data_IF_672541053783
#
_entry.id   IF_672541053783
#
_cell.length_a   1.000
_cell.length_b   1.000
_cell.length_c   1.000
_cell.angle_alpha   90.00
_cell.angle_beta   90.00
_cell.angle_gamma   90.00
#
_symmetry.space_group_name_H-M   'P 1'
#
loop_
_entity.id
_entity.type
_entity.pdbx_description
1 polymer ?
#
# COMPACT_ATOMS: atom_id res chain seq x y z
N UNK A 1 47.73 79.63 11.62
CA UNK A 1 46.95 78.78 12.47
C UNK A 1 45.78 79.24 12.91
N UNK A 2 44.93 78.27 12.39
CA UNK A 2 42.87 78.37 12.60
C UNK A 2 42.83 77.36 11.51
N UNK A 3 41.87 76.03 11.57
CA UNK A 3 41.74 75.12 10.89
C UNK A 3 40.02 75.99 11.26
N UNK A 4 39.60 75.49 9.38
CA UNK A 4 37.99 75.68 9.45
C UNK A 4 37.75 74.39 9.05
N UNK A 5 36.78 73.39 9.81
CA UNK A 5 36.12 72.10 9.55
C UNK A 5 35.17 72.43 8.95
N UNK A 6 34.98 72.46 7.03
CA UNK A 6 33.76 72.04 6.48
C UNK A 6 33.05 70.97 6.78
N UNK A 7 31.81 70.97 7.47
CA UNK A 7 30.88 69.77 7.57
C UNK A 7 30.00 70.25 6.80
N UNK A 8 29.42 69.48 5.35
CA UNK A 8 28.63 69.77 4.58
C UNK A 8 28.09 68.37 3.95
N UNK A 9 27.38 67.37 4.53
CA UNK A 9 26.70 67.34 3.78
C UNK A 9 25.24 66.59 4.15
N UNK A 10 24.34 67.62 4.13
CA UNK A 10 22.86 67.00 3.06
C UNK A 10 22.89 65.65 3.15
N UNK A 11 21.89 65.13 4.30
CA UNK A 11 20.60 64.03 4.00
C UNK A 11 20.13 64.02 2.57
N UNK A 12 19.90 63.17 2.13
CA UNK A 12 19.56 62.67 0.52
C UNK A 12 17.62 63.06 1.00
N UNK A 13 17.40 63.61 -0.33
CA UNK A 13 15.96 63.65 0.09
C UNK A 13 15.15 62.52 0.17
N UNK A 14 15.60 61.24 0.19
CA UNK A 14 14.60 60.21 0.31
C UNK A 14 14.51 59.90 1.83
N UNK A 15 15.45 60.37 2.60
CA UNK A 15 15.48 59.63 4.07
C UNK A 15 14.41 60.70 5.00
N UNK A 16 13.99 61.93 4.40
CA UNK A 16 12.66 63.01 5.19
C UNK A 16 11.23 62.21 4.30
N UNK A 17 11.17 61.81 3.04
CA UNK A 17 10.23 60.80 2.56
C UNK A 17 9.91 59.73 3.16
N UNK A 18 10.90 58.90 3.97
CA UNK A 18 10.82 57.73 4.13
C UNK A 18 10.78 58.18 5.87
N UNK A 19 11.01 58.60 6.45
CA UNK A 19 10.77 59.08 7.87
C UNK A 19 9.43 60.29 7.97
N UNK A 20 8.59 60.62 6.88
CA UNK A 20 7.42 61.09 6.86
C UNK A 20 6.72 59.85 6.35
N UNK A 21 6.84 58.92 5.83
CA UNK A 21 5.69 57.73 5.49
C UNK A 21 5.62 57.00 6.92
N UNK A 22 6.85 56.50 7.64
CA UNK A 22 7.27 55.89 8.95
C UNK A 22 6.60 56.81 9.79
N UNK A 23 6.56 57.91 9.70
CA UNK A 23 5.44 58.86 10.93
C UNK A 23 4.41 58.56 10.61
N UNK A 24 3.63 58.84 9.58
CA UNK A 24 2.22 58.94 8.59
C UNK A 24 2.02 57.81 8.98
N UNK A 25 2.73 56.20 9.48
CA UNK A 25 2.70 55.00 9.08
C UNK A 25 2.13 54.78 10.82
N UNK A 26 2.48 56.00 11.70
CA UNK A 26 2.89 55.45 12.84
C UNK A 26 1.19 56.41 13.88
N UNK A 27 0.95 57.12 13.34
CA UNK A 27 0.01 58.20 13.05
C UNK A 27 -1.23 57.28 12.56
N UNK A 28 -1.61 56.17 12.24
CA UNK A 28 -2.91 55.17 11.47
C UNK A 28 -3.15 54.63 12.89
N UNK A 29 -3.72 55.13 13.58
CA UNK A 29 -4.25 55.02 14.53
C UNK A 29 -4.65 53.53 14.47
N UNK A 30 -4.28 52.79 16.23
CA UNK A 30 -5.09 51.40 16.32
C UNK A 30 -6.46 51.93 16.88
N UNK A 31 -6.88 51.23 15.53
CA UNK A 31 -8.25 51.01 15.54
C UNK A 31 -8.66 49.59 16.32
N UNK A 32 -8.72 49.00 17.90
CA UNK A 32 -9.32 48.05 18.14
C UNK A 32 -10.96 47.94 17.40
N UNK A 33 -10.49 46.99 16.22
CA UNK A 33 -11.65 46.52 16.10
C UNK A 33 -12.77 45.57 16.35
N UNK A 34 -13.94 45.93 16.60
CA UNK A 34 -15.03 45.04 16.92
C UNK A 34 -15.12 43.80 16.47
N UNK A 35 -14.28 42.83 17.29
CA UNK A 35 -14.68 41.02 16.34
C UNK A 35 -16.17 40.85 16.13
N UNK A 36 -17.23 40.47 15.18
CA UNK A 36 -18.33 40.22 15.15
C UNK A 36 -18.43 38.41 15.26
N UNK A 37 -18.92 37.60 16.02
CA UNK A 37 -19.32 36.58 15.93
C UNK A 37 -20.33 36.05 14.98
N UNK A 38 -20.29 35.45 13.80
CA UNK A 38 -20.71 34.77 12.91
C UNK A 38 -21.88 33.80 13.46
N UNK A 39 -23.01 33.52 13.38
CA UNK A 39 -23.92 32.47 13.62
C UNK A 39 -24.43 31.40 12.91
N UNK A 40 -24.49 30.65 12.71
CA UNK A 40 -25.16 29.21 11.22
C UNK A 40 -26.65 30.06 10.74
N UNK A 41 -26.73 30.25 9.59
CA UNK A 41 -27.71 30.76 9.26
C UNK A 41 -28.54 31.86 9.86
N UNK A 42 -27.51 33.15 10.10
CA UNK A 42 -27.65 34.46 10.19
C UNK A 42 -27.29 35.01 8.82
N UNK A 43 -27.21 35.63 8.43
CA UNK A 43 -26.98 36.40 7.16
C UNK A 43 -27.00 38.06 7.61
N UNK A 44 -25.65 38.64 7.74
CA UNK A 44 -25.07 40.16 8.62
C UNK A 44 -25.01 40.34 7.24
N UNK A 45 -25.55 42.05 6.41
CA UNK A 45 -25.24 42.74 5.90
C UNK A 45 -24.84 44.23 6.76
N UNK A 46 -23.62 44.12 5.82
CA UNK A 46 -22.49 45.43 6.10
C UNK A 46 -21.96 46.17 5.27
N UNK A 47 -21.59 47.41 5.98
CA UNK A 47 -21.23 48.23 4.75
C UNK A 47 -19.46 48.90 5.09
N UNK A 48 -18.84 48.81 6.38
CA UNK A 48 -18.19 48.90 6.71
C UNK A 48 -16.71 47.61 6.38
N UNK A 49 -15.61 48.28 6.78
CA UNK A 49 -14.65 46.66 7.62
C UNK A 49 -14.47 46.40 8.38
N UNK A 50 -15.09 45.08 8.82
CA UNK A 50 -15.10 44.38 10.12
C UNK A 50 -14.41 43.20 10.32
N UNK A 51 -14.01 42.63 11.06
CA UNK A 51 -13.54 41.33 11.77
C UNK A 51 -14.57 40.81 11.97
N UNK A 52 -14.87 39.04 11.59
CA UNK A 52 -15.55 38.27 11.82
C UNK A 52 -14.72 36.91 12.33
N UNK A 53 -15.38 36.23 13.03
CA UNK A 53 -15.04 35.08 13.52
C UNK A 53 -16.10 33.83 13.85
N UNK A 54 -15.99 32.95 13.48
CA UNK A 54 -16.75 31.93 13.55
C UNK A 54 -16.35 30.49 14.75
N UNK A 55 -17.17 30.28 15.51
CA UNK A 55 -16.69 29.49 16.83
C UNK A 55 -17.67 28.12 16.16
N UNK A 56 -17.22 26.54 16.03
CA UNK A 56 -18.20 26.14 15.85
C UNK A 56 -17.86 25.06 17.40
N UNK A 57 -19.45 25.33 18.15
CA UNK A 57 -19.82 24.82 19.08
C UNK A 57 -20.28 23.49 19.32
N UNK A 58 -20.52 23.07 17.83
CA UNK A 58 -21.56 21.79 17.86
C UNK A 58 -20.49 20.50 17.40
N UNK A 59 -20.69 19.67 18.64
CA UNK A 59 -19.76 18.04 18.16
C UNK A 59 -20.34 17.76 16.52
N UNK A 60 -19.57 17.09 16.36
CA UNK A 60 -19.48 16.57 15.05
C UNK A 60 -19.97 15.27 15.29
N UNK A 61 -21.16 14.79 14.35
CA UNK A 61 -21.43 13.21 14.39
C UNK A 61 -21.37 12.66 13.66
N UNK A 62 -21.29 11.46 13.12
CA UNK A 62 -20.60 10.05 11.57
C UNK A 62 -21.45 10.93 10.70
N UNK A 63 -22.30 11.67 10.56
CA UNK A 63 -23.15 11.90 9.36
C UNK A 63 -22.58 13.03 9.06
N UNK A 64 -21.61 13.76 9.53
CA UNK A 64 -20.72 15.27 9.49
C UNK A 64 -19.80 14.99 8.63
N UNK A 65 -19.15 14.00 7.96
CA UNK A 65 -18.00 13.46 7.64
C UNK A 65 -17.69 14.07 6.42
N UNK A 66 -18.98 13.90 5.41
CA UNK A 66 -19.23 14.65 4.03
C UNK A 66 -20.15 15.92 4.27
N UNK A 67 -19.96 16.63 5.32
CA UNK A 67 -20.64 17.83 5.76
C UNK A 67 -19.22 19.20 5.49
N UNK A 68 -19.80 20.19 4.74
CA UNK A 68 -19.27 21.46 4.46
C UNK A 68 -19.36 22.34 4.75
N UNK A 69 -18.65 23.05 6.12
CA UNK A 69 -18.89 24.90 6.53
C UNK A 69 -18.50 25.29 5.13
N UNK A 70 -18.85 26.28 5.02
CA UNK A 70 -19.08 27.22 4.27
C UNK A 70 -19.80 28.79 4.75
N UNK A 71 -18.58 29.62 4.46
CA UNK A 71 -18.66 30.74 4.64
C UNK A 71 -18.98 31.53 3.51
N UNK A 72 -19.83 31.99 3.18
CA UNK A 72 -20.28 32.67 1.91
C UNK A 72 -20.30 34.15 1.92
N UNK A 73 -19.50 35.30 1.37
CA UNK A 73 -19.43 36.66 1.15
C UNK A 73 -19.44 37.13 -0.11
N UNK A 74 -20.71 37.43 -0.16
CA UNK A 74 -21.16 38.06 -1.20
C UNK A 74 -21.16 39.39 -1.39
N UNK A 75 -20.69 40.23 -1.79
CA UNK A 75 -20.22 41.46 -2.46
C UNK A 75 -20.73 42.22 -3.61
N UNK A 76 -21.42 43.34 -4.20
CA UNK A 76 -22.07 43.84 -5.24
C UNK A 76 -20.45 44.40 -5.63
N UNK A 77 -19.43 45.08 -4.92
CA UNK A 77 -17.81 45.35 -5.69
C UNK A 77 -16.79 44.11 -5.22
N UNK A 78 -15.73 44.06 -5.99
CA UNK A 78 -14.81 43.67 -5.17
C UNK A 78 -14.27 44.25 -3.90
N UNK A 79 -14.29 42.94 -3.06
CA UNK A 79 -13.33 42.80 -2.19
C UNK A 79 -12.46 42.15 -1.66
N UNK A 80 -11.59 42.37 -0.46
CA UNK A 80 -10.67 41.51 -0.24
C UNK A 80 -10.88 40.72 1.12
N UNK A 81 -10.98 39.52 1.19
CA UNK A 81 -10.98 38.82 2.30
C UNK A 81 -9.34 38.02 2.34
N UNK A 82 -9.43 37.80 4.03
CA UNK A 82 -8.15 37.31 4.03
C UNK A 82 -8.96 36.29 5.86
N UNK A 83 -8.40 35.33 5.23
CA UNK A 83 -8.74 34.49 6.37
C UNK A 83 -7.71 33.96 7.53
N UNK A 84 -8.03 33.47 8.71
CA UNK A 84 -6.79 33.46 9.68
C UNK A 84 -7.40 32.64 10.65
N UNK A 85 -6.42 31.81 11.44
CA UNK A 85 -6.64 30.11 12.10
C UNK A 85 -7.15 30.49 13.10
N UNK A 86 -6.55 32.12 13.69
CA UNK A 86 -6.83 32.53 15.65
C UNK A 86 -6.77 33.83 15.48
N UNK A 87 -7.40 34.57 16.33
CA UNK A 87 -7.45 35.23 16.92
C UNK A 87 -6.30 36.14 17.15
N UNK A 88 -5.16 35.51 17.73
CA UNK A 88 -4.01 35.79 18.25
C UNK A 88 -3.06 36.28 16.91
N UNK A 89 -3.30 35.37 16.18
CA UNK A 89 -2.32 35.54 14.66
C UNK A 89 -3.12 36.81 13.81
N UNK A 90 -4.14 36.93 14.09
CA UNK A 90 -4.81 37.87 13.15
C UNK A 90 -4.36 39.33 14.19
N UNK A 91 -4.22 39.51 15.36
CA UNK A 91 -3.55 40.72 15.72
C UNK A 91 -1.85 40.70 15.27
N UNK A 92 -1.32 39.74 15.33
CA UNK A 92 -0.06 40.12 14.79
C UNK A 92 0.17 39.69 13.06
N UNK A 93 -1.28 39.85 12.41
CA UNK A 93 -1.03 40.50 10.59
C UNK A 93 -1.44 41.86 10.60
N UNK A 94 -1.26 42.74 11.82
CA UNK A 94 -0.76 43.99 11.38
C UNK A 94 0.35 44.33 11.69
N UNK A 95 1.31 43.75 12.24
CA UNK A 95 2.57 43.69 11.86
C UNK A 95 2.91 43.67 10.64
N UNK A 96 3.96 44.60 10.25
CA UNK A 96 4.05 44.30 8.55
C UNK A 96 5.35 43.17 8.31
N UNK A 97 4.72 42.33 7.40
CA UNK A 97 5.06 40.94 7.16
C UNK A 97 5.11 40.82 5.63
N UNK A 98 6.41 40.31 4.98
CA UNK A 98 6.99 40.21 3.17
C UNK A 98 5.51 39.34 2.59
N UNK A 99 5.28 38.47 3.73
CA UNK A 99 4.14 37.26 3.07
C UNK A 99 3.24 37.98 2.77
N UNK A 100 2.60 38.88 3.08
CA UNK A 100 1.42 39.77 2.98
C UNK A 100 1.54 40.08 1.14
N UNK A 101 2.82 40.51 0.54
CA UNK A 101 2.76 40.54 -0.66
C UNK A 101 2.75 39.53 -1.17
N UNK A 102 3.11 38.25 -0.98
CA UNK A 102 3.09 36.87 -1.72
C UNK A 102 1.46 36.68 -1.65
N UNK A 103 0.80 36.55 -0.51
CA UNK A 103 -0.39 36.61 -0.12
C UNK A 103 -0.98 37.50 -1.44
N UNK A 104 -1.17 38.72 -1.51
CA UNK A 104 -1.67 39.85 -2.40
C UNK A 104 -1.61 39.32 -4.01
N UNK A 105 -0.49 38.33 -4.57
CA UNK A 105 -0.58 38.23 -5.80
C UNK A 105 -1.14 37.33 -6.35
N UNK A 106 -1.52 36.13 -5.20
CA UNK A 106 -2.36 35.07 -5.57
C UNK A 106 -3.56 34.76 -4.98
N UNK A 107 -4.25 35.99 -4.03
CA UNK A 107 -5.38 35.32 -3.83
C UNK A 107 -6.42 36.93 -5.13
N UNK A 108 -7.21 35.78 -6.30
CA UNK A 108 -7.36 36.64 -7.30
C UNK A 108 -8.82 37.25 -6.37
N UNK A 109 -8.80 38.46 -6.88
CA UNK A 109 -10.28 38.99 -7.15
C UNK A 109 -11.66 38.32 -7.47
N UNK A 110 -12.64 38.39 -6.54
CA UNK A 110 -13.59 37.74 -6.59
C UNK A 110 -14.89 38.06 -5.80
N UNK A 111 -15.73 38.00 -6.89
CA UNK A 111 -17.33 38.68 -6.75
C UNK A 111 -18.30 38.30 -5.82
N UNK A 112 -18.07 36.52 -5.51
CA UNK A 112 -18.15 35.57 -4.80
C UNK A 112 -16.79 35.27 -4.34
N UNK A 113 -17.10 35.12 -2.86
CA UNK A 113 -15.81 34.19 -2.06
C UNK A 113 -16.16 33.17 -1.18
N UNK A 114 -16.12 32.20 -1.38
CA UNK A 114 -16.61 30.95 -0.72
C UNK A 114 -15.35 30.54 -0.01
N UNK A 115 -15.35 30.26 1.28
CA UNK A 115 -14.52 30.13 2.40
C UNK A 115 -15.11 28.63 3.12
N UNK A 116 -13.52 27.15 2.68
CA UNK A 116 -13.74 26.54 3.37
C UNK A 116 -13.45 26.74 4.44
N UNK A 117 -13.94 26.20 5.91
CA UNK A 117 -13.81 26.07 7.17
C UNK A 117 -13.76 24.52 7.82
N UNK A 118 -12.68 24.53 8.18
CA UNK A 118 -12.71 23.26 9.12
C UNK A 118 -13.25 22.89 10.52
N UNK A 119 -13.77 21.45 10.04
CA UNK A 119 -15.18 21.56 11.18
C UNK A 119 -14.58 21.77 11.96
N UNK A 120 -13.06 20.85 12.17
CA UNK A 120 -12.92 20.78 14.05
C UNK A 120 -12.20 22.40 14.13
N UNK A 121 -12.10 23.22 13.85
CA UNK A 121 -11.45 24.26 14.06
C UNK A 121 -12.44 25.14 15.20
N UNK A 122 -11.42 25.27 16.47
CA UNK A 122 -12.18 25.78 17.47
C UNK A 122 -12.70 27.27 17.15
N UNK A 123 -12.23 27.90 16.45
CA UNK A 123 -12.37 29.40 16.02
C UNK A 123 -11.92 29.55 14.29
N UNK A 124 -12.59 30.19 13.70
CA UNK A 124 -11.53 30.61 12.35
C UNK A 124 -11.96 32.24 11.95
N UNK A 125 -11.44 32.82 12.10
CA UNK A 125 -11.55 34.37 11.78
C UNK A 125 -11.18 35.07 10.43
N UNK A 126 -12.02 36.12 10.09
CA UNK A 126 -11.82 36.48 8.96
C UNK A 126 -11.94 38.06 9.33
N UNK A 127 -11.14 38.60 8.15
CA UNK A 127 -11.43 40.35 7.70
C UNK A 127 -11.46 40.38 6.85
N UNK A 128 -12.81 41.30 6.89
CA UNK A 128 -13.28 41.56 5.08
C UNK A 128 -12.69 42.67 4.97
N UNK A 129 -12.07 43.18 4.02
CA UNK A 129 -11.47 44.63 4.18
C UNK A 129 -12.27 45.10 2.53
N UNK A 130 -13.04 46.60 2.18
CA UNK A 130 -13.74 46.68 1.81
C UNK A 130 -13.12 47.93 0.80
N UNK A 131 -13.01 47.52 -0.47
CA UNK A 131 -11.91 49.02 -0.92
C UNK A 131 -13.06 50.42 -1.55
N UNK A 132 -13.87 49.96 -1.57
CA UNK A 132 -15.08 51.17 -1.82
C UNK A 132 -15.70 51.73 -0.63
N UNK A 133 -15.82 52.91 0.05
CA UNK A 133 -16.27 53.54 0.69
C UNK A 133 -18.17 52.98 0.78
N UNK A 134 -18.56 52.53 0.10
CA UNK A 134 -20.18 52.29 -0.13
C UNK A 134 -20.63 50.87 -0.72
N UNK A 135 -19.61 49.98 -0.77
CA UNK A 135 -20.11 48.76 -1.05
C UNK A 135 -20.52 47.82 -0.18
N UNK A 136 -21.89 47.67 0.03
CA UNK A 136 -22.36 46.29 1.11
C UNK A 136 -21.70 45.11 0.50
N UNK A 137 -21.81 43.93 1.42
CA UNK A 137 -21.70 42.87 1.09
C UNK A 137 -22.36 42.20 2.52
N UNK A 138 -22.62 41.24 1.93
CA UNK A 138 -23.34 40.17 2.56
C UNK A 138 -23.30 38.93 3.35
N UNK A 139 -22.82 38.21 4.65
CA UNK A 139 -21.88 37.30 5.33
C UNK A 139 -22.77 36.27 5.75
N UNK A 140 -22.65 35.16 5.15
CA UNK A 140 -23.67 34.11 5.84
C UNK A 140 -22.64 32.57 6.02
N UNK A 141 -23.24 31.60 7.13
CA UNK A 141 -22.07 31.07 7.39
C UNK A 141 -23.82 29.77 7.12
N UNK A 142 -23.40 28.47 5.82
CA UNK A 142 -24.02 27.73 5.50
C UNK A 142 -23.04 26.37 5.68
N UNK A 143 -23.54 25.41 6.34
CA UNK A 143 -23.32 24.11 6.37
C UNK A 143 -24.35 23.43 5.67
N UNK A 144 -23.43 22.59 4.47
CA UNK A 144 -24.21 21.97 3.51
C UNK A 144 -23.37 20.19 3.19
N UNK A 145 -24.23 19.32 3.13
CA UNK A 145 -23.87 18.33 2.27
C UNK A 145 -23.36 18.22 0.84
N UNK A 146 -22.20 18.00 0.58
CA UNK A 146 -21.63 18.05 -0.76
C UNK A 146 -21.28 16.35 -0.94
N UNK A 147 -22.26 16.21 -2.03
CA UNK A 147 -22.55 15.13 -2.32
C UNK A 147 -21.39 14.39 -3.49
N UNK A 148 -20.70 15.37 -3.80
CA UNK A 148 -19.59 15.12 -4.85
C UNK A 148 -18.42 14.86 -4.12
N UNK A 149 -17.90 15.42 -2.39
CA UNK A 149 -17.29 14.31 -1.41
C UNK A 149 -17.75 13.02 -1.42
N UNK A 150 -18.71 12.40 -1.17
CA UNK A 150 -19.33 10.89 -0.54
C UNK A 150 -18.82 9.89 -2.14
N UNK A 151 -19.06 11.00 -3.73
CA UNK A 151 -18.73 10.02 -4.61
C UNK A 151 -17.12 9.66 -4.52
N UNK A 152 -16.49 10.92 -4.46
CA UNK A 152 -15.15 10.50 -4.82
C UNK A 152 -14.40 9.47 -3.07
N UNK A 153 -15.11 9.63 -2.21
CA UNK A 153 -14.61 8.68 -1.18
C UNK A 153 -15.32 7.35 -1.68
N UNK A 154 -16.47 7.27 -2.30
CA UNK A 154 -17.33 5.67 -2.92
C UNK A 154 -16.27 4.94 -3.75
N UNK A 155 -15.85 6.20 -4.71
CA UNK A 155 -14.51 5.59 -5.96
C UNK A 155 -13.11 5.87 -5.25
N UNK A 156 -13.26 6.27 -4.20
CA UNK A 156 -11.26 5.96 -3.86
C UNK A 156 -11.58 4.43 -2.82
N UNK A 157 -12.67 4.16 -2.20
CA UNK A 157 -12.45 3.14 -1.82
C UNK A 157 -12.46 1.88 -2.63
N UNK A 158 -13.84 2.18 -4.01
CA UNK A 158 -13.73 0.97 -4.75
C UNK A 158 -12.14 0.79 -5.64
N UNK A 159 -11.39 2.06 -5.84
CA UNK A 159 -10.45 1.88 -6.32
C UNK A 159 -9.39 1.21 -5.69
N UNK A 160 -9.24 1.51 -4.61
CA UNK A 160 -8.24 0.57 -2.91
C UNK A 160 -8.62 -0.91 -3.08
N UNK A 161 -10.28 -1.45 -3.10
CA UNK A 161 -10.23 -2.68 -2.78
C UNK A 161 -9.97 -2.90 -3.95
N UNK A 162 -11.09 -2.68 -5.36
CA UNK A 162 -10.57 -3.96 -6.04
C UNK A 162 -9.93 -3.38 -7.44
N UNK A 163 -8.82 -2.71 -6.62
CA UNK A 163 -6.79 -2.62 -7.31
C UNK A 163 -6.82 -3.56 -8.30
N UNK A 164 -6.82 -4.69 -7.68
CA UNK A 164 -6.27 -6.24 -7.89
C UNK A 164 -6.80 -7.14 -9.28
N UNK A 165 -8.32 -6.53 -9.15
CA UNK A 165 -9.29 -6.86 -10.17
C UNK A 165 -9.02 -5.55 -11.11
N UNK A 166 -9.36 -4.45 -11.27
CA UNK A 166 -8.78 -3.85 -12.13
C UNK A 166 -7.34 -3.86 -12.65
N UNK A 167 -6.66 -4.32 -12.42
CA UNK A 167 -5.15 -3.94 -12.65
C UNK A 167 -4.63 -5.12 -13.57
N UNK A 168 -5.57 -6.45 -13.48
CA UNK A 168 -5.64 -7.55 -14.22
C UNK A 168 -6.51 -7.41 -15.34
N UNK A 169 -7.51 -6.67 -15.38
CA UNK A 169 -8.76 -6.32 -16.27
C UNK A 169 -7.75 -6.00 -17.59
N UNK A 170 -8.26 -6.65 -18.63
CA UNK A 170 -7.71 -5.92 -20.65
C UNK A 170 -8.66 -4.86 -20.65
N UNK A 171 -9.79 -4.83 -20.17
CA UNK A 171 -10.88 -3.54 -19.99
C UNK A 171 -10.29 -2.36 -19.79
N UNK A 172 -9.44 -2.18 -18.04
CA UNK A 172 -9.42 -1.60 -17.76
C UNK A 172 -8.19 -0.69 -18.29
N UNK A 173 -7.39 -1.71 -19.01
CA UNK A 173 -5.79 -1.15 -19.57
C UNK A 173 -5.87 -0.23 -20.88
N UNK A 174 -7.36 -1.10 -21.33
CA UNK A 174 -7.32 0.04 -22.84
C UNK A 174 -7.84 1.12 -22.72
N UNK A 175 -8.81 0.94 -21.61
CA UNK A 175 -9.92 2.63 -21.16
C UNK A 175 -9.12 3.31 -20.71
N UNK A 176 -8.01 3.07 -19.25
CA UNK A 176 -7.09 3.90 -19.11
C UNK A 176 -6.24 4.60 -20.08
N UNK A 177 -6.04 3.79 -20.98
CA UNK A 177 -4.60 3.91 -22.16
C UNK A 177 -5.37 4.85 -22.62
N UNK A 178 -6.51 4.96 -23.60
CA UNK A 178 -7.22 5.48 -24.46
C UNK A 178 -7.75 6.79 -23.78
N UNK A 179 -7.90 7.04 -22.40
CA UNK A 179 -8.47 8.23 -21.45
C UNK A 179 -6.85 9.30 -21.70
N UNK A 180 -5.45 8.39 -21.01
CA UNK A 180 -4.44 9.05 -20.59
C UNK A 180 -3.84 9.66 -22.40
N UNK A 181 -4.12 8.48 -22.68
CA UNK A 181 -3.80 9.30 -24.72
C UNK A 181 -4.54 10.49 -24.94
N UNK A 182 -5.68 10.36 -24.92
CA UNK A 182 -6.76 11.96 -24.99
C UNK A 182 -6.64 13.20 -24.23
N UNK A 183 -5.94 12.63 -22.90
CA UNK A 183 -5.28 13.89 -21.98
C UNK A 183 -3.90 14.73 -22.73
N UNK A 184 -2.90 13.64 -23.30
CA UNK A 184 -1.83 13.83 -23.70
C UNK A 184 -1.68 14.76 -24.88
N UNK A 185 -2.89 14.16 -26.01
CA UNK A 185 -2.61 14.82 -26.88
C UNK A 185 -3.32 16.49 -27.12
N UNK A 186 -4.73 16.38 -25.72
CA UNK A 186 -5.48 17.69 -26.05
C UNK A 186 -4.24 18.61 -24.80
N UNK A 187 -3.24 18.14 -24.36
CA UNK A 187 -1.84 18.99 -24.07
C UNK A 187 -0.75 19.45 -24.83
N UNK A 188 -0.90 18.17 -26.23
CA UNK A 188 -0.02 19.17 -27.38
C UNK A 188 -0.62 19.55 -28.55
N UNK A 189 -2.04 19.48 -28.60
CA UNK A 189 -2.92 20.62 -29.33
C UNK A 189 -2.47 21.78 -28.68
N UNK A 190 -2.70 21.98 -26.88
CA UNK A 190 -2.62 22.86 -26.46
C UNK A 190 -1.19 23.72 -26.46
N UNK A 191 0.01 22.66 -26.74
CA UNK A 191 1.20 23.22 -26.56
C UNK A 191 1.54 23.74 -27.93
N UNK A 192 1.02 23.30 -29.34
CA UNK A 192 0.89 23.90 -30.64
C UNK A 192 0.18 25.01 -30.57
N UNK A 193 -0.95 24.95 -30.00
CA UNK A 193 -1.56 26.04 -29.70
C UNK A 193 -0.80 27.63 -29.77
N UNK A 194 -0.32 27.16 -27.81
CA UNK A 194 0.73 28.07 -27.37
C UNK A 194 1.88 28.60 -28.44
N UNK A 195 2.54 27.98 -29.33
CA UNK A 195 3.39 28.46 -30.36
C UNK A 195 3.21 29.52 -31.37
N UNK A 196 1.54 29.36 -31.65
CA UNK A 196 1.09 30.38 -32.17
C UNK A 196 0.79 31.82 -31.66
N UNK A 197 0.95 31.90 -30.39
CA UNK A 197 0.98 33.11 -29.67
C UNK A 197 1.75 34.29 -29.94
N UNK A 198 1.52 35.31 -30.34
CA UNK A 198 2.77 36.71 -30.34
C UNK A 198 3.41 36.25 -29.85
N UNK A 199 4.93 36.63 -29.64
CA UNK A 199 6.01 37.04 -28.87
C UNK A 199 6.15 38.76 -28.18
N UNK A 200 4.88 38.93 -28.25
CA UNK A 200 4.79 40.55 -27.56
C UNK A 200 3.90 40.33 -26.73
N UNK A 201 2.97 39.56 -26.29
CA UNK A 201 2.30 38.97 -25.41
C UNK A 201 2.50 38.91 -23.92
N UNK A 202 2.70 39.14 -22.65
CA UNK A 202 2.67 38.82 -21.44
C UNK A 202 2.71 37.42 -21.42
N UNK A 203 1.47 36.64 -22.24
CA UNK A 203 1.16 35.32 -21.84
C UNK A 203 2.33 34.26 -22.55
N UNK A 204 3.41 34.89 -23.40
CA UNK A 204 5.13 34.01 -23.77
C UNK A 204 5.92 33.97 -22.61
N UNK A 205 5.75 35.47 -21.66
CA UNK A 205 6.28 34.41 -20.59
C UNK A 205 6.15 33.98 -19.69
N UNK A 206 4.75 33.54 -19.45
CA UNK A 206 3.69 32.27 -19.10
C UNK A 206 4.37 30.71 -19.57
N UNK A 207 4.59 30.69 -20.96
CA UNK A 207 4.46 29.74 -21.93
C UNK A 207 6.11 29.05 -21.67
N UNK A 208 7.33 30.04 -21.16
CA UNK A 208 8.46 29.84 -20.73
C UNK A 208 8.19 28.73 -19.40
N UNK A 209 7.32 29.21 -18.37
CA UNK A 209 6.82 28.67 -17.28
C UNK A 209 6.50 27.34 -16.82
N UNK A 210 6.36 26.31 -18.69
CA UNK A 210 6.39 24.92 -18.56
C UNK A 210 5.00 24.94 -17.96
N UNK A 211 4.88 23.16 -17.09
CA UNK A 211 3.79 22.63 -16.37
C UNK A 211 2.78 23.78 -16.09
N UNK A 212 2.93 24.34 -15.19
CA UNK A 212 1.70 25.28 -14.79
C UNK A 212 1.13 26.17 -15.93
N UNK A 213 1.60 26.34 -17.21
CA UNK A 213 0.92 26.67 -18.58
C UNK A 213 0.15 25.63 -18.81
N UNK A 214 0.40 24.34 -19.35
CA UNK A 214 -0.18 23.03 -19.24
C UNK A 214 -1.65 23.35 -18.66
N UNK A 215 -1.43 23.65 -17.15
CA UNK A 215 -2.23 22.49 -16.45
C UNK A 215 -3.47 23.81 -16.55
N UNK A 216 -2.65 25.24 -16.66
CA UNK A 216 -3.91 26.65 -17.03
C UNK A 216 -4.83 26.49 -17.93
N UNK A 217 -4.25 26.29 -19.14
CA UNK A 217 -4.52 25.74 -20.01
C UNK A 217 -5.97 24.92 -20.14
N UNK A 218 -5.51 23.63 -19.47
CA UNK A 218 -6.20 22.43 -19.03
C UNK A 218 -7.71 23.10 -18.23
N UNK A 219 -7.54 23.14 -17.30
CA UNK A 219 -8.31 24.35 -16.09
C UNK A 219 -9.38 24.94 -16.89
N UNK A 220 -8.97 26.04 -17.59
CA UNK A 220 -9.28 26.82 -18.59
C UNK A 220 -10.40 25.73 -19.74
N UNK A 221 -9.87 25.21 -20.28
CA UNK A 221 -10.42 24.04 -21.20
C UNK A 221 -11.69 23.07 -20.26
N UNK A 222 -11.47 22.89 -19.06
CA UNK A 222 -12.62 22.66 -17.78
C UNK A 222 -13.33 23.65 -17.86
N UNK A 223 -13.01 24.41 -17.28
CA UNK A 223 -14.34 25.63 -17.15
C UNK A 223 -15.15 25.73 -18.10
N UNK A 224 -14.53 25.87 -18.83
CA UNK A 224 -15.62 26.02 -20.29
C UNK A 224 -16.37 25.10 -21.33
N UNK A 225 -16.25 23.54 -20.68
CA UNK A 225 -16.34 22.86 -21.42
C UNK A 225 -17.65 22.33 -21.49
N UNK A 226 -18.49 23.24 -20.96
CA UNK A 226 -20.30 23.71 -21.31
C UNK A 226 -20.41 24.06 -22.21
N UNK A 227 -19.62 25.17 -22.89
CA UNK A 227 -19.69 25.99 -23.80
C UNK A 227 -18.84 25.62 -25.15
N UNK A 228 -17.66 24.53 -24.62
CA UNK A 228 -17.72 23.64 -26.19
C UNK A 228 -18.21 22.60 -26.00
N UNK A 229 -19.14 21.62 -25.75
CA UNK A 229 -19.82 20.95 -25.64
C UNK A 229 -20.96 21.43 -26.23
N UNK A 230 -21.74 22.74 -26.10
CA UNK A 230 -22.73 22.92 -26.79
C UNK A 230 -22.66 23.20 -27.58
N UNK A 231 -21.57 24.19 -28.17
CA UNK A 231 -21.51 25.14 -29.57
C UNK A 231 -20.58 24.03 -30.54
N UNK A 232 -19.52 23.71 -29.84
CA UNK A 232 -19.01 22.71 -31.02
C UNK A 232 -18.45 21.36 -30.84
N UNK A 233 -20.04 20.75 -30.59
CA UNK A 233 -19.98 19.41 -30.09
C UNK A 233 -19.29 18.22 -31.61
N UNK A 234 -19.89 19.01 -32.52
CA UNK A 234 -19.13 18.22 -33.69
C UNK A 234 -17.72 17.96 -33.72
N UNK A 235 -16.81 19.27 -33.72
CA UNK A 235 -15.57 19.24 -33.54
C UNK A 235 -15.12 18.19 -32.11
N UNK A 236 -15.88 18.42 -31.22
CA UNK A 236 -15.41 17.45 -29.86
C UNK A 236 -15.63 15.95 -30.36
N UNK A 237 -16.44 16.00 -31.16
CA UNK A 237 -16.60 14.22 -31.47
C UNK A 237 -15.68 14.00 -32.52
N UNK A 238 -15.61 14.15 -33.64
CA UNK A 238 -14.21 14.57 -34.01
C UNK A 238 -13.15 13.96 -33.20
N UNK A 239 -12.79 14.91 -32.47
CA UNK A 239 -11.68 14.61 -31.79
C UNK A 239 -11.66 13.62 -30.99
N UNK A 240 -12.33 13.41 -29.83
CA UNK A 240 -12.81 12.06 -29.57
C UNK A 240 -12.50 10.87 -29.88
N UNK A 241 -13.47 10.59 -31.51
CA UNK A 241 -13.06 9.48 -32.48
C UNK A 241 -11.90 9.48 -32.76
N UNK A 242 -11.09 10.54 -33.38
CA UNK A 242 -9.88 10.56 -34.53
C UNK A 242 -8.56 10.39 -33.38
N UNK A 243 -8.54 10.72 -32.30
CA UNK A 243 -7.15 10.38 -30.99
C UNK A 243 -7.73 9.40 -30.24
N UNK A 244 -9.08 9.02 -30.29
CA UNK A 244 -9.58 8.00 -29.81
C UNK A 244 -8.97 6.88 -30.06
N UNK A 245 -9.32 6.35 -31.63
CA UNK A 245 -8.72 5.44 -32.38
C UNK A 245 -7.20 5.65 -32.53
N UNK A 246 -6.83 6.65 -32.86
CA UNK A 246 -4.61 6.50 -32.36
C UNK A 246 -4.83 5.88 -31.25
N UNK A 247 -5.03 6.80 -30.51
CA UNK A 247 -4.70 6.08 -28.58
C UNK A 247 -4.83 4.42 -28.66
N UNK A 248 -6.20 3.94 -28.89
CA UNK A 248 -6.80 3.00 -29.38
C UNK A 248 -5.56 1.77 -29.82
N UNK A 249 -5.24 2.08 -31.08
CA UNK A 249 -4.02 1.69 -31.94
C UNK A 249 -2.80 1.64 -31.81
N UNK A 250 -2.58 2.26 -30.46
CA UNK A 250 -1.10 2.33 -30.07
C UNK A 250 -1.24 1.36 -28.73
N UNK A 251 -2.17 1.37 -27.77
CA UNK A 251 -2.62 0.29 -26.90
C UNK A 251 -2.69 -0.87 -27.14
N UNK A 252 -3.21 -0.90 -28.20
CA UNK A 252 -3.95 -2.61 -29.18
C UNK A 252 -2.00 -2.70 -29.56
N UNK A 253 -1.50 -1.75 -30.21
CA UNK A 253 0.53 -2.66 -30.32
C UNK A 253 0.87 -3.21 -29.53
N UNK A 254 1.10 -2.08 -28.37
CA UNK A 254 1.97 -2.16 -27.34
C UNK A 254 1.14 -3.55 -26.36
N UNK A 255 -0.10 -3.98 -26.29
CA UNK A 255 -0.93 -4.76 -25.71
C UNK A 255 -1.26 -4.79 -24.03
N UNK A 256 -1.61 -5.66 -23.55
CA UNK A 256 -2.17 -5.43 -22.22
C UNK A 256 -0.73 -6.02 -21.35
N UNK A 257 -0.61 -5.69 -19.58
CA UNK A 257 0.34 -5.98 -19.03
C UNK A 257 0.47 -7.66 -18.74
N UNK A 258 1.38 -7.91 -19.45
CA UNK A 258 1.72 -9.57 -19.07
C UNK A 258 2.79 -9.46 -18.14
N UNK A 259 3.70 -8.69 -17.66
CA UNK A 259 4.71 -8.90 -16.79
C UNK A 259 3.98 -8.55 -15.10
N UNK A 260 4.12 -9.85 -14.23
CA UNK A 260 3.58 -9.42 -12.57
C UNK A 260 4.40 -8.33 -12.37
N UNK A 261 5.05 -8.18 -12.50
CA UNK A 261 6.05 -6.87 -12.12
C UNK A 261 5.45 -5.14 -12.10
N UNK A 262 5.07 -5.78 -13.83
CA UNK A 262 4.40 -4.25 -13.88
C UNK A 262 3.01 -4.12 -13.64
N UNK A 263 1.98 -5.54 -13.55
CA UNK A 263 0.34 -5.44 -13.12
C UNK A 263 0.90 -5.20 -11.30
N UNK A 264 1.78 -5.65 -10.59
CA UNK A 264 1.56 -5.08 -9.33
C UNK A 264 2.08 -4.00 -8.70
N UNK A 265 2.80 -2.78 -9.93
CA UNK A 265 3.23 -1.37 -9.83
C UNK A 265 1.92 -0.53 -10.01
N UNK A 266 1.02 -1.15 -11.33
CA UNK A 266 -0.32 -0.74 -11.63
C UNK A 266 -1.52 -0.93 -10.30
N UNK A 267 -1.18 -2.06 -9.77
CA UNK A 267 -2.16 -2.15 -8.42
C UNK A 267 -1.36 -1.72 -7.33
N UNK A 268 -0.52 -1.46 -6.61
CA UNK A 268 0.30 -0.04 -6.16
C UNK A 268 -0.33 1.19 -6.19
N UNK A 269 0.10 1.64 -7.82
CA UNK A 269 -0.47 2.77 -7.95
C UNK A 269 -1.55 3.32 -8.19
N UNK A 270 -2.50 2.31 -8.18
CA UNK A 270 -4.50 2.02 -8.06
C UNK A 270 -4.80 2.51 -6.62
N UNK A 271 -3.91 1.88 -5.73
CA UNK A 271 -3.72 1.21 -4.31
C UNK A 271 -3.40 2.81 -3.48
N UNK A 272 -2.47 3.77 -4.12
CA UNK A 272 -2.10 4.68 -3.02
C UNK A 272 -3.05 5.94 -3.98
N UNK A 273 -3.42 5.93 -5.45
CA UNK A 273 -4.47 6.52 -5.97
C UNK A 273 -5.71 6.91 -5.04
N UNK A 274 -6.49 5.73 -5.11
CA UNK A 274 -7.22 5.12 -4.04
C UNK A 274 -7.35 6.43 -2.38
N UNK A 275 -6.14 6.07 -1.95
CA UNK A 275 -5.87 5.79 -0.41
C UNK A 275 -5.59 7.71 -0.92
N UNK A 276 -5.30 8.31 -2.08
CA UNK A 276 -4.95 9.36 -1.80
C UNK A 276 -6.64 10.74 -1.91
N UNK A 277 -7.38 9.51 -2.99
CA UNK A 277 -8.72 10.17 -3.03
C UNK A 277 -9.74 10.15 -2.01
N UNK A 278 -9.38 9.16 -1.10
CA UNK A 278 -9.94 8.69 0.36
C UNK A 278 -9.80 10.20 1.51
N UNK A 279 -8.29 10.38 1.22
CA UNK A 279 -7.73 11.61 1.89
C UNK A 279 -8.17 12.73 1.66
N UNK A 280 -8.24 12.94 0.28
CA UNK A 280 -9.01 14.56 -0.48
C UNK A 280 -10.15 14.81 -0.23
N UNK A 281 -11.19 13.41 -0.09
CA UNK A 281 -12.84 13.53 0.00
C UNK A 281 -12.87 14.27 1.47
N UNK A 282 -12.44 13.80 2.49
CA UNK A 282 -12.75 13.86 4.29
C UNK A 282 -12.24 15.05 4.60
N UNK A 283 -12.99 16.21 4.63
CA UNK A 283 -12.36 17.45 5.16
C UNK A 283 -11.80 17.35 6.50
N UNK A 284 -12.31 16.27 7.51
CA UNK A 284 -11.54 15.70 9.03
C UNK A 284 -10.19 15.00 8.85
N UNK A 285 -9.42 15.67 8.77
CA UNK A 285 -7.81 15.15 8.40
C UNK A 285 -7.66 13.72 9.15
N UNK A 286 -7.97 13.95 10.64
CA UNK A 286 -7.89 12.92 11.51
C UNK A 286 -9.07 11.37 11.51
N UNK A 287 -10.06 11.53 10.64
CA UNK A 287 -10.91 11.13 10.60
C UNK A 287 -10.74 9.75 9.08
N UNK A 288 -10.20 11.14 8.38
CA UNK A 288 -9.49 10.61 6.65
C UNK A 288 -8.41 9.62 7.19
N UNK A 289 -7.45 9.61 8.03
CA UNK A 289 -6.23 8.78 8.43
C UNK A 289 -6.96 7.57 9.03
N UNK A 290 -7.90 7.43 10.35
CA UNK A 290 -8.52 6.44 10.96
C UNK A 290 -9.39 5.90 9.92
N UNK A 291 -9.97 5.98 8.48
CA UNK A 291 -10.29 5.45 7.28
C UNK A 291 -9.15 4.51 6.55
N UNK A 292 -8.28 5.67 6.54
CA UNK A 292 -7.07 5.00 5.82
C UNK A 292 -6.67 3.70 7.00
N UNK A 293 -6.32 3.66 7.91
CA UNK A 293 -5.96 2.57 8.79
C UNK A 293 -6.85 1.52 8.75
N UNK A 294 -8.50 2.05 8.55
CA UNK A 294 -8.87 0.97 8.49
C UNK A 294 -9.07 0.21 7.23
N UNK A 295 -8.87 0.72 6.17
CA UNK A 295 -9.09 0.14 5.00
C UNK A 295 -7.58 -1.07 4.66
N UNK A 296 -6.78 0.10 5.18
CA UNK A 296 -5.19 -1.09 4.93
C UNK A 296 -5.67 -2.25 5.65
N UNK A 297 -5.87 -2.19 7.34
CA UNK A 297 -6.45 -3.42 8.00
C UNK A 297 -7.31 -4.55 7.65
N UNK A 298 -8.54 -4.13 7.19
CA UNK A 298 -9.39 -5.10 6.51
C UNK A 298 -8.55 -5.48 5.14
N UNK A 299 -8.39 -4.56 4.59
CA UNK A 299 -7.22 -5.78 3.39
C UNK A 299 -6.21 -6.59 3.53
N UNK A 300 -5.66 -6.17 4.70
CA UNK A 300 -4.48 -7.18 5.24
C UNK A 300 -4.88 -8.35 6.41
N UNK A 301 -6.28 -8.24 6.72
CA UNK A 301 -6.52 -8.62 7.81
C UNK A 301 -6.71 -10.57 7.37
N UNK A 302 -6.98 -10.65 6.39
CA UNK A 302 -6.84 -12.41 6.25
C UNK A 302 -5.23 -12.87 6.96
N UNK A 303 -4.58 -12.17 6.67
CA UNK A 303 -2.98 -12.80 7.17
C UNK A 303 -2.90 -12.77 8.75
N UNK A 304 -2.94 -11.94 9.45
CA UNK A 304 -3.10 -11.66 10.81
C UNK A 304 -4.22 -12.73 11.90
N UNK A 305 -5.43 -12.78 10.86
CA UNK A 305 -6.38 -13.91 11.28
C UNK A 305 -6.43 -15.22 11.03
N UNK A 306 -5.56 -15.56 10.04
CA UNK A 306 -5.11 -16.77 9.59
C UNK A 306 -3.74 -17.29 11.43
N UNK A 307 -3.02 -16.12 11.28
CA UNK A 307 -1.86 -16.13 12.34
C UNK A 307 -2.26 -16.49 13.64
N UNK A 308 -3.66 -15.54 13.88
CA UNK A 308 -4.38 -15.69 15.02
C UNK A 308 -5.21 -17.02 15.16
N UNK A 309 -5.73 -17.40 14.58
CA UNK A 309 -6.44 -18.98 14.30
C UNK A 309 -5.20 -20.23 14.55
N UNK A 310 -4.32 -20.18 13.94
CA UNK A 310 -3.38 -20.84 14.06
C UNK A 310 -2.60 -20.61 15.45
N UNK A 311 -2.63 -19.47 16.03
CA UNK A 311 -2.10 -19.40 17.35
C UNK A 311 -2.74 -20.63 18.18
N UNK A 312 -4.55 -19.61 18.57
CA UNK A 312 -5.63 -20.05 18.83
C UNK A 312 -5.47 -21.49 18.94
N UNK A 313 -5.29 -22.27 17.63
CA UNK A 313 -5.45 -23.69 17.60
C UNK A 313 -4.22 -24.46 18.09
N UNK A 314 -2.78 -23.60 18.02
CA UNK A 314 -1.36 -24.75 18.70
C UNK A 314 -1.84 -24.50 20.38
N UNK A 315 -2.60 -23.58 20.67
CA UNK A 315 -2.63 -22.93 22.31
C UNK A 315 -4.10 -23.77 23.01
N UNK A 316 -5.24 -24.03 22.07
CA UNK A 316 -6.30 -24.14 22.89
C UNK A 316 -6.39 -25.91 22.37
N UNK A 317 -5.78 -26.35 20.80
CA UNK A 317 -5.62 -27.63 20.42
C UNK A 317 -4.56 -27.87 20.36
N UNK A 318 -3.99 -28.29 21.21
CA UNK A 318 -2.63 -29.33 21.41
C UNK A 318 -3.20 -30.84 21.60
N UNK A 319 -3.16 -31.09 20.06
CA UNK A 319 -3.64 -32.43 19.74
C UNK A 319 -2.51 -33.21 20.76
N UNK A 320 -3.22 -34.02 21.56
CA UNK A 320 -2.33 -35.21 22.42
C UNK A 320 -0.91 -35.87 21.26
N UNK A 321 -0.60 -35.55 21.16
CA UNK A 321 0.76 -36.03 20.53
C UNK A 321 0.58 -37.84 20.41
N UNK A 322 0.22 -38.35 19.26
CA UNK A 322 -0.20 -40.16 19.76
C UNK A 322 1.35 -40.62 20.20
N UNK A 323 1.53 -40.93 21.13
CA UNK A 323 2.59 -41.42 21.54
C UNK A 323 3.56 -42.77 20.60
N UNK A 324 4.31 -42.57 20.47
CA UNK A 324 4.88 -43.21 19.37
C UNK A 324 5.33 -44.62 20.24
N UNK A 325 4.74 -45.40 18.93
CA UNK A 325 4.71 -46.61 18.92
C UNK A 325 5.63 -47.70 19.86
N UNK A 326 4.97 -47.60 21.15
CA UNK A 326 5.82 -48.73 22.01
C UNK A 326 7.08 -49.59 21.13
N UNK A 327 8.09 -49.63 21.55
CA UNK A 327 9.37 -50.29 20.95
C UNK A 327 9.23 -51.59 21.87
N UNK A 328 9.07 -52.34 20.77
CA UNK A 328 9.38 -53.81 21.56
C UNK A 328 10.32 -53.97 22.61
N UNK A 329 10.00 -54.47 23.47
CA UNK A 329 10.72 -55.07 24.61
C UNK A 329 11.80 -56.03 24.01
N UNK A 330 12.93 -55.89 24.19
CA UNK A 330 13.70 -57.08 23.87
C UNK A 330 13.27 -58.71 23.63
N UNK A 331 12.97 -58.84 25.26
CA UNK A 331 11.87 -60.10 24.82
C UNK A 331 10.61 -60.46 23.79
N UNK A 332 9.74 -58.83 23.62
CA UNK A 332 8.77 -59.32 22.52
C UNK A 332 9.86 -59.97 21.14
N UNK A 333 10.75 -59.02 21.22
CA UNK A 333 11.85 -59.27 19.76
C UNK A 333 12.35 -60.33 19.42
N UNK A 334 12.45 -60.96 20.73
CA UNK A 334 13.31 -62.07 20.65
C UNK A 334 12.50 -63.03 20.38
N UNK A 335 10.83 -63.37 20.74
CA UNK A 335 9.97 -64.46 20.70
C UNK A 335 9.59 -63.73 18.94
N UNK A 336 9.31 -62.68 18.95
CA UNK A 336 9.01 -62.46 17.50
C UNK A 336 9.70 -63.29 16.22
N UNK A 337 11.56 -62.95 16.73
CA UNK A 337 12.43 -63.21 15.70
C UNK A 337 12.40 -64.88 15.77
N UNK A 338 12.17 -65.99 16.41
CA UNK A 338 11.80 -66.79 16.55
C UNK A 338 10.12 -67.73 15.81
N UNK A 339 9.35 -66.91 16.45
CA UNK A 339 8.48 -67.92 15.95
C UNK A 339 8.09 -67.12 14.12
N UNK A 340 8.68 -66.33 13.98
CA UNK A 340 8.46 -65.56 12.25
C UNK A 340 10.32 -66.31 11.86
N UNK A 341 11.07 -66.90 12.39
CA UNK A 341 11.66 -67.21 11.60
C UNK A 341 11.42 -68.96 11.47
N UNK A 342 10.77 -70.07 12.31
CA UNK A 342 10.16 -70.74 12.16
C UNK A 342 9.16 -71.26 11.10
N UNK A 343 8.07 -70.40 11.03
CA UNK A 343 7.30 -70.19 10.27
C UNK A 343 8.08 -70.06 8.75
N UNK A 344 8.51 -68.67 8.80
CA UNK A 344 9.73 -68.70 7.49
C UNK A 344 10.43 -69.86 7.11
N UNK A 345 11.11 -70.63 7.61
CA UNK A 345 11.51 -72.09 7.80
C UNK A 345 10.53 -73.39 7.31
N UNK A 346 9.44 -72.69 7.74
CA UNK A 346 8.56 -73.94 7.55
C UNK A 346 7.65 -73.69 5.90
N UNK A 347 7.52 -72.51 5.78
CA UNK A 347 7.53 -72.14 4.14
C UNK A 347 8.48 -72.68 3.23
N UNK A 348 9.19 -72.31 3.73
CA UNK A 348 10.65 -72.75 2.50
C UNK A 348 10.84 -74.03 2.79
N UNK A 349 10.61 -75.11 4.10
CA UNK A 349 10.67 -75.98 3.95
C UNK A 349 9.38 -76.84 2.75
N UNK A 350 8.19 -76.44 2.73
CA UNK A 350 7.04 -76.87 1.94
C UNK A 350 7.03 -75.87 0.43
N UNK A 351 7.62 -75.00 0.12
CA UNK A 351 8.43 -74.57 -1.01
C UNK A 351 9.14 -75.60 -2.18
N UNK A 352 10.24 -75.67 -1.02
CA UNK A 352 11.30 -76.68 -1.48
C UNK A 352 10.63 -78.44 -2.02
N UNK A 353 9.15 -78.45 -1.29
CA UNK A 353 8.85 -79.99 -1.63
C UNK A 353 7.74 -79.65 -2.82
N UNK A 354 7.19 -78.32 -3.36
CA UNK A 354 6.49 -77.79 -4.27
C UNK A 354 6.99 -78.65 -5.33
N UNK A 355 5.79 -78.45 -6.70
CA UNK A 355 6.71 -79.19 -7.91
C UNK A 355 7.16 -77.38 -8.73
N UNK A 356 7.19 -76.65 -8.30
CA UNK A 356 7.72 -75.36 -8.56
C UNK A 356 9.33 -74.83 -8.28
N UNK A 357 9.61 -75.98 -7.36
CA UNK A 357 10.93 -75.50 -7.40
C UNK A 357 12.15 -76.39 -7.82
N UNK A 358 12.90 -75.27 -8.69
CA UNK A 358 14.11 -76.36 -9.31
C UNK A 358 14.93 -76.99 -8.38
N UNK A 359 14.43 -78.19 -7.69
CA UNK A 359 15.62 -78.92 -6.85
C UNK A 359 17.12 -79.30 -7.34
N UNK A 360 16.86 -79.68 -8.95
CA UNK A 360 18.65 -80.04 -9.16
C UNK A 360 19.23 -78.91 -9.58
N UNK A 361 18.84 -77.39 -9.78
CA UNK A 361 19.25 -75.95 -9.82
C UNK A 361 19.67 -75.61 -8.58
N UNK A 362 19.29 -76.18 -7.53
CA UNK A 362 19.34 -75.64 -6.46
C UNK A 362 20.53 -76.34 -5.70
N UNK A 363 20.63 -77.81 -5.79
CA UNK A 363 21.59 -78.77 -5.73
C UNK A 363 23.09 -78.92 -6.09
N UNK A 364 23.03 -78.21 -7.64
CA UNK A 364 24.16 -77.72 -8.03
C UNK A 364 25.19 -76.05 -7.33
N UNK A 365 24.30 -75.80 -6.60
CA UNK A 365 24.47 -74.49 -5.94
C UNK A 365 25.04 -74.39 -4.57
N UNK A 366 24.72 -74.97 -3.90
CA UNK A 366 24.74 -75.70 -2.75
C UNK A 366 25.87 -76.62 -2.16
N UNK A 367 26.54 -76.38 -0.80
CA UNK A 367 27.98 -76.79 -0.89
C UNK A 367 28.10 -78.14 -0.38
N UNK A 368 26.66 -78.09 0.20
CA UNK A 368 26.14 -79.89 1.09
C UNK A 368 25.02 -80.05 0.33
N UNK A 369 24.11 -81.03 -0.37
CA UNK A 369 23.43 -81.51 -1.14
C UNK A 369 22.65 -82.48 0.00
N UNK A 370 23.45 -82.74 0.93
CA UNK A 370 22.74 -84.08 1.95
C UNK A 370 22.22 -83.26 3.18
N UNK A 371 22.98 -82.01 3.27
CA UNK A 371 22.25 -81.38 4.23
C UNK A 371 20.71 -80.64 4.19
N UNK A 372 21.02 -79.71 3.07
CA UNK A 372 19.46 -79.45 2.20
C UNK A 372 18.58 -80.59 2.11
N UNK A 373 18.94 -81.95 1.92
CA UNK A 373 18.19 -82.91 2.40
C UNK A 373 17.39 -82.99 2.92
N UNK A 374 18.32 -83.89 4.52
CA UNK A 374 17.94 -83.58 5.74
C UNK A 374 17.13 -82.27 6.58
N UNK A 375 17.45 -81.29 5.99
CA UNK A 375 16.82 -79.87 6.06
C UNK A 375 15.23 -80.00 5.75
N UNK A 376 15.22 -80.37 4.39
CA UNK A 376 13.49 -80.58 3.94
C UNK A 376 12.54 -81.48 4.38
N UNK A 377 13.55 -82.37 4.99
CA UNK A 377 12.90 -84.18 5.84
C UNK A 377 12.62 -83.21 7.12
N UNK A 378 12.75 -82.58 7.39
CA UNK A 378 12.76 -82.04 8.79
C UNK A 378 13.88 -81.43 9.70
N UNK A 379 14.86 -81.63 9.69
CA UNK A 379 16.42 -81.74 10.88
C UNK A 379 16.17 -80.24 10.69
N UNK A 380 17.12 -79.55 11.76
CA UNK A 380 17.08 -78.38 11.67
C UNK A 380 18.16 -77.79 10.74
N UNK A 381 17.63 -76.64 10.82
CA UNK A 381 18.84 -75.62 9.88
C UNK A 381 19.90 -75.30 9.99
N UNK A 382 20.43 -75.27 11.64
CA UNK A 382 21.78 -75.05 12.20
C UNK A 382 22.48 -76.68 12.77
N UNK A 383 23.35 -77.15 12.44
CA UNK A 383 24.13 -78.16 13.00
C UNK A 383 24.20 -77.88 14.52
N UNK A 384 24.27 -78.69 15.22
CA UNK A 384 24.54 -78.56 16.45
C UNK A 384 26.02 -78.24 16.75
N UNK A 385 26.98 -78.52 16.04
CA UNK A 385 28.79 -77.97 16.27
C UNK A 385 28.63 -76.77 15.36
N UNK A 386 28.14 -76.00 14.62
CA UNK A 386 27.76 -74.32 14.17
C UNK A 386 26.54 -73.52 15.45
N UNK A 387 26.09 -74.60 15.90
CA UNK A 387 25.60 -73.12 16.97
C UNK A 387 26.57 -73.69 18.37
N UNK A 388 27.20 -74.67 18.11
CA UNK A 388 28.19 -74.35 19.76
C UNK A 388 29.58 -73.77 19.47
N UNK A 389 29.94 -73.33 17.86
CA UNK A 389 31.28 -72.38 17.73
C UNK A 389 30.84 -70.94 18.10
N UNK A 390 29.45 -70.46 17.06
CA UNK A 390 28.62 -69.50 17.29
C UNK A 390 28.85 -68.89 18.98
N UNK A 391 27.89 -69.99 19.79
CA UNK A 391 28.13 -69.46 21.17
C UNK A 391 29.04 -69.32 21.55
N UNK A 392 30.41 -70.23 21.13
CA UNK A 392 31.40 -69.34 21.73
C UNK A 392 31.93 -68.34 20.83
N UNK A 393 31.79 -67.62 20.01
CA UNK A 393 32.54 -66.75 19.81
C UNK A 393 31.74 -65.62 20.04
N UNK A 394 30.51 -65.60 20.46
CA UNK A 394 29.57 -64.91 20.35
C UNK A 394 28.37 -64.79 21.69
N UNK A 395 28.69 -65.62 22.36
CA UNK A 395 28.26 -65.79 23.37
C UNK A 395 28.98 -64.90 24.95
N UNK A 396 27.92 -65.26 25.52
CA UNK A 396 28.81 -64.38 26.84
C UNK A 396 30.16 -63.99 27.52
N UNK A 397 31.41 -65.25 26.78
CA UNK A 397 32.54 -64.83 26.62
C UNK A 397 33.29 -63.81 25.39
N UNK A 398 32.28 -63.75 24.80
CA UNK A 398 32.83 -63.00 22.97
C UNK A 398 32.02 -62.02 23.56
N UNK A 399 31.22 -61.57 23.46
CA UNK A 399 30.18 -59.89 23.75
C UNK A 399 31.07 -58.91 24.73
N UNK A 400 31.90 -59.59 25.83
CA UNK A 400 33.14 -58.97 26.79
C UNK A 400 34.12 -58.43 25.84
N UNK A 401 34.57 -59.11 24.87
CA UNK A 401 35.58 -58.84 23.84
C UNK A 401 35.17 -57.56 22.40
N UNK A 402 34.24 -58.06 22.18
CA UNK A 402 33.37 -57.13 21.24
C UNK A 402 33.30 -55.94 21.99
N UNK A 403 32.83 -55.30 22.79
CA UNK A 403 32.49 -54.62 23.80
C UNK A 403 33.79 -53.57 24.02
N UNK A 404 34.43 -53.95 23.84
CA UNK A 404 36.66 -53.70 24.37
C UNK A 404 36.91 -53.27 23.72
N UNK A 405 36.57 -53.53 22.28
CA UNK A 405 37.21 -53.30 20.68
C UNK A 405 36.09 -51.78 20.19
N UNK A 406 35.20 -51.80 20.83
CA UNK A 406 34.47 -50.70 20.58
C UNK A 406 34.09 -49.36 20.72
N UNK A 407 34.28 -49.57 22.71
CA UNK A 407 34.34 -48.59 23.57
C UNK A 407 35.61 -47.75 23.69
N UNK A 408 36.72 -48.44 22.67
CA UNK A 408 38.10 -47.27 22.66
C UNK A 408 38.05 -46.18 21.15
N UNK A 409 36.81 -46.49 20.68
CA UNK A 409 36.68 -44.93 19.27
C UNK A 409 36.01 -43.80 19.72
N UNK A 410 35.17 -43.92 20.56
CA UNK A 410 34.39 -42.97 20.75
C UNK A 410 34.92 -41.66 21.99
N UNK A 411 36.06 -41.71 22.39
CA UNK A 411 36.97 -40.53 22.97
C UNK A 411 37.78 -39.64 22.41
N UNK A 412 37.89 -39.51 21.35
CA UNK A 412 38.37 -37.92 20.53
C UNK A 412 38.06 -37.20 19.51
N UNK A 413 36.88 -36.04 19.68
CA UNK A 413 37.09 -35.34 19.12
C UNK A 413 35.28 -34.27 19.70
N UNK A 414 35.68 -33.10 20.69
CA UNK A 414 35.13 -31.90 20.79
C UNK A 414 36.34 -30.62 20.34
N UNK A 415 35.78 -30.52 18.76
CA UNK A 415 35.66 -29.31 18.38
C UNK A 415 35.25 -28.59 17.45
N UNK A 416 34.48 -27.62 17.59
CA UNK A 416 33.83 -26.59 16.80
C UNK A 416 34.38 -26.72 15.36
N UNK A 417 33.03 -26.77 14.52
CA UNK A 417 32.81 -25.59 13.40
C UNK A 417 31.81 -25.45 12.61
N UNK A 418 31.62 -24.39 12.03
CA UNK A 418 30.93 -23.07 11.73
C UNK A 418 29.58 -23.81 10.27
N UNK A 419 28.21 -23.06 10.76
CA UNK A 419 27.34 -23.11 9.18
C UNK A 419 28.19 -23.04 8.16
N UNK A 420 27.70 -24.29 7.31
CA UNK A 420 27.45 -23.39 6.18
C UNK A 420 26.89 -24.72 5.27
N UNK A 421 25.43 -24.85 4.84
CA UNK A 421 24.75 -25.45 4.01
C UNK A 421 24.20 -25.50 2.72
N UNK A 422 25.43 -25.97 1.65
CA UNK A 422 24.76 -26.26 0.42
C UNK A 422 24.09 -27.31 0.22
N UNK A 423 22.48 -27.16 0.16
CA UNK A 423 21.42 -28.47 -0.45
C UNK A 423 22.37 -29.45 -1.83
N UNK A 424 22.71 -30.32 -1.68
CA UNK A 424 22.93 -31.77 -2.57
C UNK A 424 21.65 -32.26 -2.75
N UNK A 425 21.25 -32.62 -3.80
CA UNK A 425 20.28 -33.52 -4.41
C UNK A 425 20.29 -35.15 -3.87
N UNK A 426 19.14 -35.60 -3.45
CA UNK A 426 19.15 -36.87 -3.57
C UNK A 426 18.76 -37.60 -4.50
N UNK A 427 19.63 -38.91 -4.98
CA UNK A 427 19.60 -39.35 -5.45
C UNK A 427 18.32 -40.03 -5.79
N UNK A 428 17.48 -39.82 -7.01
CA UNK A 428 16.56 -40.52 -7.79
C UNK A 428 16.88 -41.70 -7.84
N UNK A 429 16.83 -42.77 -7.38
CA UNK A 429 16.42 -44.23 -7.55
C UNK A 429 15.54 -44.63 -8.28
N UNK A 430 15.47 -44.69 -9.95
CA UNK A 430 14.18 -45.62 -10.39
C UNK A 430 14.25 -46.57 -10.26
N UNK A 431 12.95 -47.09 -9.24
CA UNK A 431 12.00 -48.36 -9.45
C UNK A 431 10.87 -48.39 -9.58
N UNK A 432 10.22 -48.33 -10.94
CA UNK A 432 9.08 -47.81 -11.52
C UNK A 432 8.41 -49.57 -11.31
N UNK A 433 7.65 -50.44 -9.89
CA UNK A 433 6.85 -50.99 -10.28
C UNK A 433 5.90 -51.07 -10.37
N UNK A 434 5.37 -51.50 -11.88
CA UNK A 434 4.32 -51.49 -12.69
C UNK A 434 3.19 -52.08 -11.20
N UNK A 435 2.65 -51.53 -10.61
CA UNK A 435 0.96 -52.27 -10.46
C UNK A 435 0.03 -51.95 -11.77
N UNK A 436 -0.05 -53.14 -12.17
CA UNK A 436 -1.32 -53.42 -13.48
C UNK A 436 -3.10 -54.41 -12.63
N UNK A 437 -3.51 -54.03 -11.76
CA UNK A 437 -4.97 -54.64 -11.78
C UNK A 437 -5.62 -53.60 -12.01
N UNK A 438 -6.41 -53.84 -13.55
CA UNK A 438 -7.82 -53.86 -13.31
C UNK A 438 -8.61 -54.91 -12.96
N UNK A 439 -9.56 -54.68 -12.39
CA UNK A 439 -10.90 -55.36 -12.76
C UNK A 439 -12.31 -54.63 -11.64
N UNK A 440 -13.13 -54.67 -12.48
CA UNK A 440 -14.66 -54.46 -12.13
C UNK A 440 -15.47 -53.45 -11.57
#
# INVERSE_FOLDING_TARGET
>A
MAGETKTASEWPHGCRLLFRVVLLSILACSSDGRVVLLKEHETHVLYSSEQFCYSNKVTPKWHDIWTKIQIRVNSTKVIRVIQVESEEKLKELDGFNLWMYVGLLFKEKLNDSYINVDIFSKETCLKVETLDQHSQYSISVTRTLDPKLFIVTFLGLLLFFCSDLMSRSTIFFYSTGISIGMLSSLLIVVYVLSRFVPKKSPIYLMILGGWSFSVYLTQLAFRNLQEICTLYWEYLLGYLVTVGCVSFALCYKYGPLENERNINLLTWGLQIFGLLLLYLSIQIRYIAVILIIIAICTKNLEYPVIWAYAIYRKLFTAPEKPSPPRLLSEEEYRILGEVETRKALEQLREYCRSPEFSAWKAVSRIQSPKRFADFIEGASHVVPNEASVHEQEYGLGGSFLENQLFEEEDEEDDSSFDEDYPETPWPQNHLNFQDKTGHC
#
